data_IF_291747333642
#
_entry.id   IF_291747333642
#
_cell.length_a   1.000
_cell.length_b   1.000
_cell.length_c   1.000
_cell.angle_alpha   90.00
_cell.angle_beta   90.00
_cell.angle_gamma   90.00
#
_symmetry.space_group_name_H-M   'P 1'
#
loop_
_entity.id
_entity.type
_entity.pdbx_description
1 polymer ?
#
# COMPACT_ATOMS: atom_id res chain seq x y z
N UNK A 1 -3.29 0.21 13.43
CA UNK A 1 -4.36 1.03 12.59
C UNK A 1 -3.98 1.43 11.56
N UNK A 2 -4.62 2.21 10.26
CA UNK A 2 -4.18 2.77 9.20
C UNK A 2 -3.16 3.86 9.16
N UNK A 3 -2.12 3.92 8.88
CA UNK A 3 -1.52 5.15 8.31
C UNK A 3 -2.07 5.88 6.89
N UNK A 4 -1.36 6.93 6.82
CA UNK A 4 -2.18 7.34 5.54
C UNK A 4 -0.96 8.69 5.05
N UNK A 5 -0.80 8.97 3.98
CA UNK A 5 -0.08 10.22 3.31
C UNK A 5 -0.72 10.30 2.08
N UNK A 6 -0.22 11.84 1.36
CA UNK A 6 -0.49 12.09 0.05
C UNK A 6 0.79 12.22 -0.83
N UNK A 7 0.35 11.95 -2.15
CA UNK A 7 0.93 11.83 -3.50
C UNK A 7 0.24 12.16 -4.09
N UNK A 8 0.87 13.35 -5.20
CA UNK A 8 0.17 13.52 -6.99
C UNK A 8 -1.51 13.26 -6.54
N UNK A 9 -2.12 14.76 -5.81
CA UNK A 9 -3.43 14.28 -5.77
C UNK A 9 -4.10 13.33 -5.22
N UNK A 10 -3.59 12.11 -5.05
CA UNK A 10 -4.03 11.09 -4.21
C UNK A 10 -3.41 10.89 -2.55
N UNK A 11 -4.51 9.94 -1.58
CA UNK A 11 -4.32 9.85 -0.81
C UNK A 11 -3.54 8.29 -0.77
N UNK A 12 -2.48 7.78 -0.11
CA UNK A 12 -1.79 6.56 0.23
C UNK A 12 -2.45 6.02 1.13
N UNK A 13 -3.56 4.73 1.64
CA UNK A 13 -3.21 4.12 3.10
C UNK A 13 -3.08 2.93 2.80
N UNK A 14 -1.92 2.64 4.56
CA UNK A 14 -1.54 1.45 4.69
C UNK A 14 -1.61 1.15 5.47
N UNK A 15 -1.63 -0.35 5.82
CA UNK A 15 -1.40 -1.32 7.10
C UNK A 15 -0.31 -2.22 7.26
N UNK A 16 0.79 -1.89 7.76
CA UNK A 16 1.75 -3.08 8.12
C UNK A 16 0.82 -4.25 8.39
N UNK A 17 1.32 -5.72 8.28
CA UNK A 17 -0.15 -6.85 8.86
C UNK A 17 1.50 -7.82 9.42
N UNK A 18 1.20 -8.29 11.25
CA UNK A 18 2.37 -8.95 11.01
C UNK A 18 2.08 -10.58 10.24
N UNK A 19 3.02 -10.97 9.34
CA UNK A 19 2.89 -12.47 8.80
C UNK A 19 3.10 -13.68 9.81
N UNK A 20 2.76 -13.62 11.00
CA UNK A 20 2.65 -14.81 11.38
C UNK A 20 2.25 -14.38 12.55
N UNK A 21 1.20 -15.36 13.46
CA UNK A 21 0.43 -15.43 14.36
C UNK A 21 1.47 -14.59 15.81
N UNK A 22 0.51 -14.32 16.72
CA UNK A 22 0.95 -13.01 17.74
C UNK A 22 2.34 -13.24 18.68
N UNK A 23 3.43 -14.29 18.27
CA UNK A 23 3.93 -15.17 18.92
C UNK A 23 5.91 -14.78 18.87
N UNK A 24 5.53 -14.72 17.74
CA UNK A 24 7.64 -14.64 17.09
C UNK A 24 7.95 -13.48 18.14
N UNK A 25 9.60 -13.38 18.14
CA UNK A 25 10.40 -12.55 19.17
C UNK A 25 10.61 -11.80 18.48
N UNK A 26 10.75 -11.73 16.81
CA UNK A 26 10.99 -11.16 16.16
C UNK A 26 9.74 -11.26 14.85
N UNK A 27 8.81 -10.58 14.98
CA UNK A 27 7.88 -10.71 14.21
C UNK A 27 8.03 -9.94 12.76
N UNK A 28 7.84 -10.93 11.54
CA UNK A 28 8.01 -10.29 10.33
C UNK A 28 6.58 -9.61 9.89
N UNK A 29 6.60 -8.92 9.01
CA UNK A 29 5.19 -7.76 8.57
C UNK A 29 5.18 -7.94 7.04
N UNK A 30 3.90 -7.69 6.37
CA UNK A 30 3.63 -7.67 4.70
C UNK A 30 2.52 -6.35 5.20
N UNK A 31 2.35 -6.02 3.96
CA UNK A 31 1.65 -4.69 3.79
C UNK A 31 0.72 -4.75 2.86
N UNK A 32 -1.06 -4.24 3.37
CA UNK A 32 -1.82 -3.86 2.39
C UNK A 32 -2.32 -2.39 1.92
N UNK A 33 -2.37 -2.15 1.38
CA UNK A 33 -2.79 -0.84 0.89
C UNK A 33 -4.21 0.13 0.27
N UNK A 34 -4.45 1.06 0.21
CA UNK A 34 -5.03 1.69 -0.43
C UNK A 34 -4.68 2.58 -1.29
N UNK A 35 -5.28 3.17 -2.78
CA UNK A 35 -4.81 4.41 -3.33
C UNK A 35 -6.05 4.63 -3.79
N UNK A 36 -5.86 6.04 -3.36
CA UNK A 36 -7.08 7.08 -3.72
C UNK A 36 -7.23 8.09 -4.00
N UNK A 37 -8.60 9.01 -4.33
CA UNK A 37 -8.69 10.54 -4.79
C UNK A 37 -8.30 11.26 -3.28
N UNK A 38 -7.75 12.27 -2.82
CA UNK A 38 -7.73 12.84 -1.62
C UNK A 38 -9.84 13.47 -1.55
N UNK A 39 -9.74 12.80 -0.40
CA UNK A 39 -11.06 13.11 0.26
C UNK A 39 -11.87 12.34 -0.50
N UNK A 40 -11.60 10.73 -1.11
CA UNK A 40 -12.70 9.34 -0.92
C UNK A 40 -12.30 8.43 0.00
N UNK A 41 -13.20 7.88 0.58
CA UNK A 41 -13.43 6.61 1.28
C UNK A 41 -12.34 5.60 0.92
N UNK A 42 -10.99 5.07 0.93
CA UNK A 42 -10.58 4.41 0.88
C UNK A 42 -11.04 2.89 0.83
N UNK A 43 -11.93 2.42 1.72
CA UNK A 43 -12.57 1.68 2.44
C UNK A 43 -13.83 0.99 1.66
N UNK A 44 -14.29 2.19 0.81
CA UNK A 44 -15.01 1.47 0.29
C UNK A 44 -14.63 1.32 -1.26
N UNK A 45 -15.84 -0.04 -1.70
CA UNK A 45 -15.80 -0.31 -3.06
C UNK A 45 -15.28 0.54 -4.13
N UNK A 46 -14.66 0.61 -4.90
CA UNK A 46 -14.89 1.44 -6.18
C UNK A 46 -14.29 2.65 -5.92
N UNK A 47 -14.01 3.24 -4.98
CA UNK A 47 -13.40 4.52 -4.39
C UNK A 47 -11.89 4.36 -4.62
N UNK A 48 -11.21 3.45 -4.23
CA UNK A 48 -10.03 2.78 -4.36
C UNK A 48 -9.47 2.13 -4.91
N UNK A 49 -8.25 1.68 -5.16
CA UNK A 49 -7.68 0.70 -6.03
C UNK A 49 -6.52 -0.10 -4.96
N UNK A 50 -6.67 -1.18 -4.33
CA UNK A 50 -6.30 -2.36 -3.29
C UNK A 50 -5.02 -2.88 -4.29
N UNK A 51 -4.05 -2.47 -3.05
CA UNK A 51 -2.72 -3.19 -3.33
C UNK A 51 -1.91 -4.24 -1.59
N UNK A 52 -1.22 -5.09 -2.45
CA UNK A 52 -0.67 -5.55 -1.01
C UNK A 52 0.62 -6.07 -1.61
N UNK A 53 1.85 -6.72 -0.71
CA UNK A 53 2.72 -7.62 -0.66
C UNK A 53 2.48 -8.62 0.70
N UNK A 54 2.19 -9.48 0.27
CA UNK A 54 2.04 -10.97 1.62
C UNK A 54 3.00 -11.75 1.19
N UNK A 55 3.75 -12.09 0.35
CA UNK A 55 5.11 -12.56 0.05
C UNK A 55 5.94 -12.79 0.66
N UNK A 56 6.38 -10.95 0.92
CA UNK A 56 7.64 -10.38 1.17
C UNK A 56 7.73 -10.03 2.59
N UNK A 57 8.83 -10.50 3.29
CA UNK A 57 8.86 -10.13 4.70
C UNK A 57 9.25 -9.24 4.92
N UNK A 58 9.20 -8.16 5.82
CA UNK A 58 10.22 -6.86 6.26
C UNK A 58 10.13 -7.30 7.88
N UNK A 59 11.55 -6.76 8.11
CA UNK A 59 11.31 -6.99 10.06
C UNK A 59 10.95 -5.95 10.85
N UNK A 60 9.67 -5.66 10.78
CA UNK A 60 9.52 -4.35 10.91
C UNK A 60 8.18 -3.46 10.78
N UNK A 61 6.93 -2.96 11.24
CA UNK A 61 6.45 -2.44 10.75
C UNK A 61 6.63 -1.01 10.10
N UNK A 62 7.55 -0.88 10.40
CA UNK A 62 7.77 0.94 10.03
C UNK A 62 8.05 0.46 8.31
N UNK A 63 9.31 -0.41 8.22
CA UNK A 63 9.74 -0.82 7.06
C UNK A 63 8.58 -1.34 6.02
N UNK A 64 7.28 -2.00 7.02
CA UNK A 64 7.11 -2.45 5.62
C UNK A 64 6.05 -0.87 5.27
N UNK A 65 5.39 -0.41 6.13
CA UNK A 65 5.41 1.07 5.83
C UNK A 65 5.63 1.26 4.65
N UNK A 66 7.05 2.04 4.44
CA UNK A 66 8.29 2.78 3.66
C UNK A 66 8.01 1.77 2.33
N UNK A 67 8.27 0.66 2.13
CA UNK A 67 7.82 -0.50 1.54
C UNK A 67 6.43 0.05 0.26
N UNK A 68 5.97 -0.24 1.28
CA UNK A 68 4.12 0.31 1.08
C UNK A 68 3.90 1.87 0.08
N UNK A 69 4.52 2.45 0.79
CA UNK A 69 4.44 3.98 0.49
C UNK A 69 5.57 4.24 -1.35
N UNK A 70 6.56 3.55 -1.18
CA UNK A 70 7.14 3.37 -2.38
C UNK A 70 6.45 2.83 -3.24
N UNK A 71 6.39 1.76 -3.50
CA UNK A 71 5.38 0.88 -4.34
C UNK A 71 3.86 1.43 -4.69
N UNK A 72 3.22 2.28 -3.60
CA UNK A 72 1.80 3.34 -4.15
C UNK A 72 2.18 4.21 -5.19
N UNK A 73 3.54 4.91 -4.50
CA UNK A 73 4.10 6.05 -5.54
C UNK A 73 4.14 5.45 -7.11
N UNK A 74 5.07 4.54 -6.74
CA UNK A 74 5.80 3.72 -8.11
C UNK A 74 4.42 3.44 -9.03
N UNK A 75 3.10 3.21 -8.33
CA UNK A 75 1.85 2.91 -9.03
C UNK A 75 1.07 4.22 -9.27
N UNK A 76 0.93 5.08 -8.72
CA UNK A 76 0.58 6.66 -9.04
C UNK A 76 1.48 7.18 -9.96
N UNK A 77 2.75 7.19 -9.95
CA UNK A 77 3.87 7.82 -11.47
C UNK A 77 3.38 7.22 -12.37
N UNK A 78 2.92 5.90 -12.32
CA UNK A 78 2.66 5.02 -14.04
C UNK A 78 1.44 5.58 -14.25
N UNK A 79 0.20 5.05 -13.53
CA UNK A 79 -0.79 6.21 -13.59
C UNK A 79 -1.20 7.55 -14.53
N UNK A 80 -0.36 8.73 -13.66
CA UNK A 80 -0.15 9.94 -14.03
C UNK A 80 0.48 10.04 -15.30
N UNK A 81 1.40 9.04 -15.96
CA UNK A 81 2.38 8.71 -17.41
C UNK A 81 1.47 8.07 -18.27
N UNK A 82 0.61 6.85 -17.76
CA UNK A 82 -0.02 6.52 -18.77
C UNK A 82 -1.80 6.33 -18.85
N UNK A 83 -2.15 6.87 -17.74
CA UNK A 83 -3.84 6.76 -18.01
C UNK A 83 -4.55 5.72 -16.97
N UNK A 84 -3.03 4.36 -17.05
CA UNK A 84 -4.21 3.61 -16.08
C UNK A 84 -3.46 2.53 -15.21
N UNK A 85 -4.03 1.62 -14.00
CA UNK A 85 -3.93 0.97 -13.00
C UNK A 85 -3.46 -0.34 -13.36
N UNK A 86 -3.70 -1.21 -14.69
CA UNK A 86 -3.31 -2.33 -15.22
C UNK A 86 -1.12 -2.13 -15.12
N UNK A 87 -1.13 -2.87 -14.76
CA UNK A 87 0.18 -3.73 -14.95
C UNK A 87 0.39 -3.99 -16.46
N UNK A 88 1.21 -3.49 -17.52
CA UNK A 88 1.95 -3.50 -18.60
C UNK A 88 2.15 -5.16 -18.48
N UNK A 89 1.53 -6.58 -19.03
CA UNK A 89 2.41 -7.73 -19.44
C UNK A 89 3.16 -7.40 -20.85
N UNK A 90 4.21 -7.48 -20.69
CA UNK A 90 4.78 -7.11 -22.08
C UNK A 90 5.35 -8.57 -22.39
#
# INVERSE_FOLDING_TARGET
MWDHTEHEGFEIWVLPIPAFGPRSPEPLFHYSGYICRHGADAHLEGQSIRFHDMMRNFTGADMALDAAYADARKRIDRFRANGSWAERVD
#
